data_IF_594577903135
#
_entry.id   IF_594577903135
#
_cell.length_a   1.000
_cell.length_b   1.000
_cell.length_c   1.000
_cell.angle_alpha   90.00
_cell.angle_beta   90.00
_cell.angle_gamma   90.00
#
_symmetry.space_group_name_H-M   'P 1'
#
loop_
_entity.id
_entity.type
_entity.pdbx_description
1 polymer ?
#
# COMPACT_ATOMS: atom_id res chain seq x y z
N UNK A 1 -13.06 8.10 34.40
CA UNK A 1 -12.23 8.47 33.35
C UNK A 1 -11.32 9.69 33.24
N UNK A 2 -10.53 9.93 33.20
CA UNK A 2 -9.21 10.63 33.75
C UNK A 2 -8.85 12.09 32.65
N UNK A 3 -8.86 13.14 32.50
CA UNK A 3 -8.84 13.84 32.20
C UNK A 3 -6.82 13.88 31.74
N UNK A 4 -6.09 14.13 31.39
CA UNK A 4 -4.64 14.04 30.98
C UNK A 4 -4.28 15.23 30.28
N UNK A 5 -2.41 15.48 30.62
CA UNK A 5 -2.01 16.63 29.70
C UNK A 5 -1.54 16.24 28.70
N UNK A 6 -0.92 17.33 27.69
CA UNK A 6 -0.41 16.69 26.36
C UNK A 6 0.73 15.74 26.57
N UNK A 7 1.36 15.92 27.30
CA UNK A 7 2.65 15.47 27.97
C UNK A 7 2.57 14.08 28.59
N UNK A 8 1.52 13.74 29.32
CA UNK A 8 0.86 12.47 29.79
C UNK A 8 -0.04 11.62 28.60
N UNK A 9 -0.06 12.12 27.53
CA UNK A 9 -0.82 11.49 26.19
C UNK A 9 -0.02 11.52 25.65
N UNK A 10 1.01 12.34 25.10
CA UNK A 10 2.38 12.02 24.18
C UNK A 10 2.98 10.45 24.75
N UNK A 11 3.66 10.15 26.29
CA UNK A 11 3.94 8.94 26.29
C UNK A 11 3.07 8.00 26.31
N UNK A 12 2.12 7.97 26.65
CA UNK A 12 1.29 7.10 25.95
C UNK A 12 1.15 6.34 25.22
N UNK A 13 1.15 8.02 23.75
CA UNK A 13 0.73 7.15 22.68
C UNK A 13 2.34 6.95 21.69
N UNK A 14 3.22 7.16 22.81
CA UNK A 14 4.70 6.86 22.18
C UNK A 14 5.13 7.85 20.69
N UNK A 15 4.04 8.93 21.14
CA UNK A 15 4.78 10.13 20.26
C UNK A 15 5.35 11.19 20.40
N UNK A 16 6.55 11.86 20.10
CA UNK A 16 7.23 12.89 20.48
C UNK A 16 6.37 14.03 20.14
N UNK A 17 6.35 14.94 21.75
CA UNK A 17 5.25 15.70 21.94
C UNK A 17 5.25 17.10 20.90
N UNK A 18 6.21 17.56 20.13
CA UNK A 18 6.34 18.37 18.76
C UNK A 18 5.52 17.43 17.90
N UNK A 19 5.04 16.19 17.89
CA UNK A 19 3.95 15.61 17.00
C UNK A 19 3.02 15.72 17.27
N UNK A 20 2.39 15.27 18.11
CA UNK A 20 1.56 15.24 18.57
C UNK A 20 0.77 17.29 18.94
N UNK A 21 1.48 18.33 19.32
CA UNK A 21 1.08 19.39 19.27
C UNK A 21 1.11 20.27 17.73
N UNK A 22 1.57 19.68 16.53
CA UNK A 22 1.25 19.32 15.28
C UNK A 22 -0.15 18.74 14.82
N UNK A 23 -0.40 17.65 15.37
CA UNK A 23 -1.67 16.74 14.87
C UNK A 23 -2.38 17.57 15.91
N UNK A 24 -2.79 18.46 16.84
CA UNK A 24 -4.10 19.19 17.85
C UNK A 24 -4.19 20.02 16.84
N UNK A 25 -2.90 20.86 16.17
CA UNK A 25 -3.06 22.02 15.61
C UNK A 25 -3.45 21.66 14.47
N UNK A 26 -3.28 20.93 13.52
CA UNK A 26 -4.18 20.99 12.47
C UNK A 26 -5.64 20.21 12.86
N UNK A 27 -5.93 19.47 13.62
CA UNK A 27 -7.49 18.76 14.15
C UNK A 27 -8.13 20.15 15.19
N UNK A 28 -7.95 21.47 14.63
CA UNK A 28 -7.91 22.85 14.79
C UNK A 28 -8.45 22.65 16.61
N UNK A 29 -7.22 21.76 17.53
CA UNK A 29 -8.06 21.60 18.82
C UNK A 29 -6.50 23.13 19.33
N UNK A 30 -7.17 23.93 20.21
CA UNK A 30 -6.38 25.33 21.07
C UNK A 30 -5.97 24.46 21.79
N UNK A 31 -5.23 23.47 21.99
CA UNK A 31 -4.03 23.06 23.34
C UNK A 31 -2.86 23.18 22.69
N UNK A 32 -2.02 23.95 22.68
CA UNK A 32 -0.60 24.61 22.28
C UNK A 32 0.34 24.40 23.36
N UNK A 33 0.14 24.25 24.33
CA UNK A 33 0.83 24.15 25.72
C UNK A 33 0.91 22.53 25.93
N UNK A 34 2.22 21.91 26.21
CA UNK A 34 2.61 20.62 26.95
C UNK A 34 1.75 20.24 28.14
N UNK A 35 1.13 20.99 28.84
CA UNK A 35 0.76 21.50 30.39
C UNK A 35 -0.38 21.47 30.19
N UNK A 36 -1.39 21.60 28.97
CA UNK A 36 -2.74 21.84 28.48
C UNK A 36 -3.76 20.91 28.82
N UNK A 37 -4.76 20.40 29.73
CA UNK A 37 -5.86 19.26 29.60
C UNK A 37 -5.98 18.93 28.71
N UNK A 38 -6.09 18.30 27.92
CA UNK A 38 -7.41 17.31 26.99
C UNK A 38 -8.29 16.46 27.44
N UNK A 39 -9.61 16.85 26.94
CA UNK A 39 -10.94 16.48 27.39
C UNK A 39 -11.16 15.11 26.94
N UNK A 40 -11.99 14.56 26.78
CA UNK A 40 -12.63 13.20 26.51
C UNK A 40 -13.13 14.01 24.86
N UNK A 41 -13.66 14.66 24.82
CA UNK A 41 -14.19 15.39 23.51
C UNK A 41 -12.81 15.34 22.42
N UNK A 42 -11.94 16.42 23.15
CA UNK A 42 -10.94 16.62 22.01
C UNK A 42 -9.94 15.51 21.62
N UNK A 43 -10.05 14.41 22.58
CA UNK A 43 -9.14 12.98 21.90
C UNK A 43 -9.97 12.32 21.38
N UNK A 44 -11.32 12.10 21.26
CA UNK A 44 -12.25 11.88 19.87
C UNK A 44 -12.21 12.61 18.31
N UNK A 45 -12.05 14.21 18.85
CA UNK A 45 -12.02 14.72 17.35
C UNK A 45 -10.72 14.29 16.94
N UNK A 46 -9.18 14.42 18.04
CA UNK A 46 -7.69 14.26 17.56
C UNK A 46 -8.02 12.83 16.93
N UNK A 47 -8.75 11.57 17.52
CA UNK A 47 -8.87 10.19 16.53
C UNK A 47 -9.48 10.46 15.38
N UNK A 48 -10.49 11.09 15.30
CA UNK A 48 -11.35 11.30 14.48
C UNK A 48 -10.49 11.98 13.21
N UNK A 49 -9.98 12.64 13.02
CA UNK A 49 -8.71 13.76 12.48
C UNK A 49 -7.50 12.46 11.49
N UNK A 50 -6.92 12.09 12.74
CA UNK A 50 -6.10 10.68 12.62
C UNK A 50 -6.64 9.34 11.39
N UNK A 51 -7.91 9.35 12.03
CA UNK A 51 -8.44 8.11 10.97
C UNK A 51 -8.83 8.43 9.98
N UNK A 52 -9.09 10.07 9.49
CA UNK A 52 -9.52 10.40 8.37
C UNK A 52 -8.18 10.70 7.67
N UNK A 53 -6.95 11.17 8.17
CA UNK A 53 -5.71 11.05 7.48
C UNK A 53 -4.99 9.94 6.96
N UNK A 54 -5.14 9.02 8.11
CA UNK A 54 -4.56 7.67 7.51
C UNK A 54 -5.62 6.58 6.74
N UNK A 55 -6.50 7.41 6.27
CA UNK A 55 -7.84 6.47 5.22
C UNK A 55 -7.95 5.61 6.13
N UNK A 56 -7.94 4.87 7.44
CA UNK A 56 -8.43 4.14 8.22
C UNK A 56 -9.78 4.58 8.68
N UNK A 57 -10.82 4.52 7.38
CA UNK A 57 -12.35 4.12 7.65
C UNK A 57 -12.49 2.37 7.97
N UNK A 58 -12.92 1.76 8.68
CA UNK A 58 -13.67 0.40 9.13
C UNK A 58 -14.13 0.02 7.55
N UNK A 59 -13.53 0.07 5.95
CA UNK A 59 -14.12 -0.51 5.18
C UNK A 59 -13.01 -0.27 4.00
N UNK A 60 -12.06 0.41 4.09
CA UNK A 60 -11.16 0.89 2.81
C UNK A 60 -9.93 0.50 3.33
N UNK A 61 -9.67 -0.93 3.09
CA UNK A 61 -8.54 -1.54 2.00
C UNK A 61 -8.46 -0.82 0.60
N UNK A 62 -8.11 0.76 0.50
CA UNK A 62 -8.29 1.32 -0.86
C UNK A 62 -8.03 2.30 -0.97
N UNK A 63 -6.48 2.50 -0.46
CA UNK A 63 -5.81 3.50 -1.42
C UNK A 63 -4.54 2.64 -2.04
N UNK A 64 -4.64 1.16 -2.01
CA UNK A 64 -4.38 0.64 -3.71
C UNK A 64 -4.84 0.79 -4.64
N UNK A 65 -4.64 0.90 -5.16
CA UNK A 65 -5.45 1.04 -6.83
C UNK A 65 -6.04 -0.68 -7.24
N UNK A 66 -7.24 -0.59 -7.56
CA UNK A 66 -7.83 -2.28 -7.85
C UNK A 66 -6.92 -2.36 -9.21
N UNK A 67 -6.05 -2.05 -9.72
CA UNK A 67 -5.31 -2.52 -11.03
C UNK A 67 -4.22 -1.91 -10.55
N UNK A 68 -2.90 -2.27 -10.93
CA UNK A 68 -1.60 -2.24 -10.83
C UNK A 68 -1.35 -3.17 -12.32
N UNK A 69 -0.62 -2.32 -13.07
CA UNK A 69 0.00 -2.57 -14.57
C UNK A 69 1.87 -2.85 -14.29
N UNK A 70 2.22 -3.37 -14.23
CA UNK A 70 3.60 -3.50 -14.08
C UNK A 70 4.61 -3.89 -15.91
N UNK A 71 4.76 -2.96 -16.38
CA UNK A 71 5.20 -3.25 -17.32
C UNK A 71 6.71 -3.80 -17.32
N UNK A 72 7.72 -4.63 -18.09
CA UNK A 72 9.07 -5.17 -18.00
C UNK A 72 9.23 -5.26 -19.57
N UNK A 73 10.62 -4.22 -19.33
CA UNK A 73 11.41 -4.09 -21.05
C UNK A 73 12.42 -5.30 -20.90
N UNK A 74 12.63 -5.70 -21.94
CA UNK A 74 13.46 -7.27 -22.27
C UNK A 74 14.69 -6.68 -23.71
N UNK A 75 15.57 -6.41 -23.53
CA UNK A 75 16.37 -6.45 -24.49
C UNK A 75 17.25 -8.00 -24.53
N UNK A 76 16.84 -8.38 -26.02
CA UNK A 76 17.46 -10.11 -26.07
C UNK A 76 18.06 -9.72 -27.61
N UNK A 77 19.24 -10.49 -28.29
CA UNK A 77 20.03 -10.43 -29.15
C UNK A 77 19.25 -11.72 -30.46
N UNK A 78 18.85 -12.01 -31.07
CA UNK A 78 18.63 -13.11 -31.67
C UNK A 78 19.89 -13.59 -32.92
N UNK A 79 20.49 -14.64 -32.81
CA UNK A 79 21.37 -14.98 -33.59
C UNK A 79 20.76 -15.30 -34.50
N UNK A 80 21.23 -14.82 -36.40
CA UNK A 80 20.31 -15.56 -37.35
C UNK A 80 21.21 -16.81 -37.39
N UNK A 81 21.14 -17.68 -37.31
CA UNK A 81 21.73 -18.98 -38.00
C UNK A 81 21.85 -18.65 -39.60
N UNK A 82 22.48 -18.06 -40.78
CA UNK A 82 22.08 -18.13 -41.89
C UNK A 82 22.74 -19.70 -42.72
N UNK A 83 22.68 -20.04 -43.93
CA UNK A 83 22.97 -21.21 -44.56
C UNK A 83 24.64 -21.76 -44.08
N UNK A 84 24.80 -22.96 -44.15
CA UNK A 84 26.56 -23.27 -43.82
C UNK A 84 27.28 -22.52 -44.72
N UNK A 85 27.64 -21.49 -44.12
CA UNK A 85 28.82 -20.71 -44.82
C UNK A 85 28.93 -19.02 -44.75
N UNK A 86 27.75 -18.70 -44.51
CA UNK A 86 27.52 -17.20 -44.15
C UNK A 86 28.01 -16.59 -42.99
N UNK A 87 28.23 -15.60 -42.72
CA UNK A 87 28.16 -14.81 -41.15
C UNK A 87 26.65 -15.21 -40.60
N UNK A 88 26.65 -14.58 -39.40
CA UNK A 88 25.69 -15.27 -38.72
C UNK A 88 25.76 -13.56 -38.32
N UNK A 89 23.81 -13.58 -38.73
CA UNK A 89 23.61 -11.66 -38.56
C UNK A 89 23.01 -12.18 -37.15
N UNK A 90 23.59 -10.92 -36.21
CA UNK A 90 22.70 -10.59 -34.99
C UNK A 90 21.71 -9.59 -35.02
N UNK A 91 20.55 -9.68 -34.83
CA UNK A 91 19.60 -8.76 -34.99
C UNK A 91 19.09 -8.21 -33.17
N UNK A 92 19.68 -7.28 -32.77
CA UNK A 92 18.58 -6.92 -31.36
C UNK A 92 17.73 -6.64 -31.64
N UNK A 93 16.72 -7.04 -30.61
CA UNK A 93 15.45 -7.65 -30.31
C UNK A 93 14.82 -6.67 -29.04
N UNK A 94 13.69 -5.94 -29.15
CA UNK A 94 13.16 -5.53 -27.56
C UNK A 94 12.09 -6.36 -27.34
N UNK A 95 11.96 -6.76 -26.32
CA UNK A 95 10.61 -7.34 -26.18
C UNK A 95 9.92 -6.57 -24.90
N UNK A 96 8.58 -6.37 -24.79
CA UNK A 96 7.96 -5.74 -23.88
C UNK A 96 6.72 -6.92 -23.43
N UNK A 97 7.08 -7.06 -21.94
CA UNK A 97 5.57 -8.13 -20.95
C UNK A 97 5.02 -7.08 -20.49
N UNK A 98 3.80 -7.36 -20.20
CA UNK A 98 2.53 -6.56 -19.56
C UNK A 98 1.79 -7.13 -18.72
N UNK A 99 1.98 -7.29 -17.48
CA UNK A 99 1.67 -8.09 -16.03
C UNK A 99 0.63 -7.68 -14.83
N UNK A 100 -0.70 -6.90 -15.32
CA UNK A 100 -1.63 -6.86 -14.39
C UNK A 100 -2.19 -7.52 -13.39
N UNK A 101 -1.80 -6.93 -12.62
CA UNK A 101 -2.27 -6.87 -11.17
C UNK A 101 -3.74 -6.81 -10.97
N UNK A 102 -4.75 -7.45 -10.01
CA UNK A 102 -6.00 -7.13 -9.87
C UNK A 102 -5.98 -7.48 -8.37
N UNK A 103 -6.35 -6.40 -7.29
CA UNK A 103 -6.51 -6.73 -5.90
C UNK A 103 -7.89 -7.40 -5.82
N UNK A 104 -7.67 -8.93 -5.74
CA UNK A 104 -9.58 -9.84 -5.59
C UNK A 104 -9.08 -9.34 -4.59
N UNK A 105 -10.42 -9.42 -3.52
CA UNK A 105 -10.76 -9.64 -2.53
C UNK A 105 -10.67 -11.63 -2.30
N UNK A 106 -9.96 -12.29 -0.98
CA UNK A 106 -10.05 -13.18 -0.30
C UNK A 106 -11.18 -13.82 -0.32
N UNK A 107 -11.84 -13.96 -0.89
CA UNK A 107 -13.12 -14.75 -1.37
C UNK A 107 -13.02 -16.14 -2.58
N UNK A 108 -11.73 -15.97 -3.18
CA UNK A 108 -11.82 -16.23 -4.93
C UNK A 108 -10.99 -17.13 -5.02
N UNK A 109 -9.35 -17.64 -3.89
CA UNK A 109 -8.57 -18.05 -4.65
C UNK A 109 -8.65 -19.94 -4.43
N UNK A 110 -9.31 -20.36 -4.37
CA UNK A 110 -9.65 -21.93 -3.73
C UNK A 110 -9.87 -22.41 -4.90
N UNK A 111 -10.50 -22.24 -5.84
CA UNK A 111 -11.60 -22.96 -6.97
C UNK A 111 -10.52 -23.13 -8.74
N UNK A 112 -9.64 -22.42 -8.86
CA UNK A 112 -8.96 -22.49 -10.03
C UNK A 112 -7.91 -23.12 -10.15
N UNK A 113 -7.40 -24.03 -9.06
CA UNK A 113 -6.94 -25.38 -9.15
C UNK A 113 -7.35 -26.97 -9.01
N UNK A 114 -8.26 -26.90 -9.03
CA UNK A 114 -9.17 -27.89 -8.93
C UNK A 114 -9.86 -28.41 -10.52
N UNK A 115 -9.53 -27.63 -11.41
CA UNK A 115 -10.17 -27.84 -12.46
C UNK A 115 -8.73 -28.53 -13.38
N UNK A 116 -7.90 -28.75 -13.43
CA UNK A 116 -6.62 -29.29 -14.44
C UNK A 116 -6.29 -30.40 -13.85
N UNK A 117 -7.15 -31.25 -12.57
CA UNK A 117 -6.38 -32.72 -12.19
C UNK A 117 -8.05 -33.80 -12.47
N UNK A 118 -9.01 -32.94 -13.20
CA UNK A 118 -10.15 -34.07 -13.84
C UNK A 118 -10.12 -34.52 -15.12
N UNK A 119 -9.16 -33.81 -16.06
CA UNK A 119 -9.03 -34.63 -17.46
C UNK A 119 -7.18 -35.04 -17.19
N UNK A 120 -7.14 -36.05 -16.69
CA UNK A 120 -6.24 -36.87 -16.79
C UNK A 120 -6.31 -38.33 -15.79
N UNK A 121 -7.21 -39.08 -16.65
CA UNK A 121 -7.38 -39.94 -16.17
C UNK A 121 -8.03 -40.81 -17.55
N UNK A 122 -6.46 -41.41 -18.05
CA UNK A 122 -7.23 -42.73 -18.98
C UNK A 122 -7.67 -43.71 -19.02
#
# INVERSE_FOLDING_TARGET
MSDKTVRQLAEIVRIPLERLLEQLKEAGLKASSPDDVISEDEKMQLLGHLRKRHGKTEGDAGNSPRRVTLERRKVMEIKQASQPGSASKTIPVEVRKKKTYIKRPEADDNKVNQLTAKSSTF
#
